data_IF_811056061309
#
_entry.id   IF_811056061309
#
_cell.length_a   1.000
_cell.length_b   1.000
_cell.length_c   1.000
_cell.angle_alpha   90.00
_cell.angle_beta   90.00
_cell.angle_gamma   90.00
#
_symmetry.space_group_name_H-M   'P 1'
#
loop_
_entity.id
_entity.type
_entity.pdbx_description
1 polymer ?
#
# COMPACT_ATOMS: atom_id res chain seq x y z
N UNK A 1 5.27 19.37 52.08
CA UNK A 1 6.04 18.77 51.59
C UNK A 1 5.40 17.70 50.46
N UNK A 2 4.48 17.51 49.99
CA UNK A 2 4.00 16.88 48.97
C UNK A 2 4.70 16.93 46.98
N UNK A 3 4.52 19.06 47.47
CA UNK A 3 4.68 20.04 46.32
C UNK A 3 6.57 19.67 45.67
N UNK A 4 7.45 19.45 46.85
CA UNK A 4 8.70 19.75 46.33
C UNK A 4 9.14 18.24 45.65
N UNK A 5 8.46 16.97 46.48
CA UNK A 5 8.38 15.79 45.73
C UNK A 5 8.27 15.16 44.36
N UNK A 6 7.09 16.34 44.36
CA UNK A 6 6.82 16.25 42.86
C UNK A 6 7.24 16.57 41.99
N UNK A 7 8.07 18.11 42.47
CA UNK A 7 8.89 18.99 41.04
C UNK A 7 10.39 18.33 41.02
N UNK A 8 10.71 17.90 41.96
CA UNK A 8 12.20 17.03 41.99
C UNK A 8 11.79 16.01 40.95
N UNK A 9 10.61 15.05 41.05
CA UNK A 9 10.91 14.04 40.44
C UNK A 9 10.08 14.50 39.08
N UNK A 10 9.52 14.94 38.90
CA UNK A 10 9.18 15.78 36.98
C UNK A 10 10.61 16.30 36.71
N UNK A 11 11.39 17.02 37.50
CA UNK A 11 12.65 17.44 37.32
C UNK A 11 13.74 16.16 36.67
N UNK A 12 13.75 15.06 37.60
CA UNK A 12 14.28 14.37 37.43
C UNK A 12 14.01 13.36 36.34
N UNK A 13 12.60 13.31 35.72
CA UNK A 13 12.36 12.84 34.66
C UNK A 13 12.62 13.37 33.42
N UNK A 14 12.35 15.02 33.42
CA UNK A 14 12.80 15.59 31.70
C UNK A 14 14.39 15.67 31.98
N UNK A 15 15.29 15.46 33.20
CA UNK A 15 16.59 15.47 32.73
C UNK A 15 16.84 13.91 32.24
N UNK A 16 16.22 13.20 32.45
CA UNK A 16 16.49 11.33 32.19
C UNK A 16 16.12 11.33 30.52
N UNK A 17 15.17 12.07 30.20
CA UNK A 17 14.45 11.90 29.24
C UNK A 17 15.46 12.72 27.73
N UNK A 18 15.84 14.19 28.15
CA UNK A 18 16.76 14.51 27.48
C UNK A 18 18.17 14.19 27.16
N UNK A 19 18.56 13.32 28.45
CA UNK A 19 20.43 12.54 28.41
C UNK A 19 19.83 11.60 27.77
N UNK A 20 18.82 10.95 27.93
CA UNK A 20 17.91 9.47 26.61
C UNK A 20 18.39 9.91 25.68
N UNK A 21 17.58 11.10 25.08
CA UNK A 21 17.63 11.53 23.62
C UNK A 21 18.55 12.35 23.47
N UNK A 22 19.71 12.71 24.20
CA UNK A 22 20.97 12.62 23.48
C UNK A 22 21.37 11.64 23.59
N UNK A 23 22.04 10.85 23.97
CA UNK A 23 22.44 9.53 23.92
C UNK A 23 21.53 8.19 22.68
N UNK A 24 20.77 8.47 22.84
CA UNK A 24 19.73 8.28 21.31
C UNK A 24 20.33 8.49 20.80
N UNK A 25 20.41 10.11 20.00
CA UNK A 25 20.79 11.06 19.26
C UNK A 25 22.61 10.56 18.85
N UNK A 26 23.05 9.93 19.33
CA UNK A 26 24.83 9.83 19.31
C UNK A 26 25.28 9.23 19.03
N UNK A 27 24.28 7.50 18.86
CA UNK A 27 24.83 6.54 18.40
C UNK A 27 24.75 6.67 16.74
N UNK A 28 26.09 7.37 16.52
CA UNK A 28 26.44 7.46 14.96
C UNK A 28 26.02 5.89 14.21
N UNK A 29 25.06 5.72 12.96
CA UNK A 29 25.17 4.71 12.85
C UNK A 29 25.74 5.00 11.12
N UNK A 30 26.85 4.12 11.06
CA UNK A 30 28.03 4.63 9.83
C UNK A 30 27.75 3.38 8.71
N UNK A 31 27.33 4.15 7.45
CA UNK A 31 26.76 3.46 6.47
C UNK A 31 27.51 4.12 5.17
N UNK A 32 28.04 2.76 4.80
CA UNK A 32 29.16 2.53 3.56
C UNK A 32 28.08 2.44 2.40
N UNK A 33 27.91 3.28 1.45
CA UNK A 33 26.73 3.24 0.38
C UNK A 33 27.62 3.50 -1.16
N UNK A 34 27.16 2.95 -2.03
CA UNK A 34 27.46 2.69 -3.47
C UNK A 34 26.70 2.64 -4.06
N UNK A 35 26.47 3.72 -4.96
CA UNK A 35 24.90 3.74 -6.33
C UNK A 35 25.17 2.91 -7.33
N UNK A 36 24.36 2.12 -7.47
CA UNK A 36 25.06 0.58 -8.35
C UNK A 36 23.37 0.77 -9.38
N UNK A 37 23.08 1.93 -10.37
CA UNK A 37 22.17 1.84 -11.19
C UNK A 37 22.05 0.95 -12.20
N UNK A 38 22.14 -0.41 -11.91
CA UNK A 38 21.83 -1.33 -12.80
C UNK A 38 20.71 -1.87 -13.18
N UNK A 39 19.99 -1.85 -14.70
CA UNK A 39 18.91 -2.38 -14.89
C UNK A 39 19.18 -3.63 -16.05
N UNK A 40 17.47 -4.73 -15.60
CA UNK A 40 17.63 -5.64 -16.96
C UNK A 40 16.73 -6.07 -16.72
N UNK A 41 15.87 -6.89 -17.73
CA UNK A 41 15.26 -7.73 -17.60
C UNK A 41 14.95 -9.31 -17.89
N UNK A 42 14.03 -10.07 -17.29
CA UNK A 42 14.21 -11.20 -17.33
C UNK A 42 12.97 -11.79 -16.99
N UNK A 43 12.34 -12.77 -17.58
CA UNK A 43 10.97 -13.53 -17.30
C UNK A 43 10.05 -12.22 -17.47
N UNK A 44 10.24 -11.51 -18.78
CA UNK A 44 9.19 -9.97 -18.84
C UNK A 44 9.11 -8.91 -17.11
N UNK A 45 9.82 -9.50 -16.35
CA UNK A 45 10.51 -8.88 -15.08
C UNK A 45 11.30 -7.83 -15.40
N UNK A 46 11.36 -6.23 -15.03
CA UNK A 46 12.27 -5.17 -15.15
C UNK A 46 12.57 -4.95 -13.96
N UNK A 47 14.57 -5.26 -13.62
CA UNK A 47 15.05 -5.02 -12.50
C UNK A 47 15.48 -4.25 -12.14
N UNK A 48 15.30 -3.23 -11.47
CA UNK A 48 16.27 -1.91 -11.00
C UNK A 48 17.08 -1.78 -9.66
N UNK A 49 18.79 -2.65 -9.80
CA UNK A 49 19.35 -2.40 -8.31
C UNK A 49 19.58 -0.98 -8.54
N UNK A 50 20.21 -0.43 -7.39
CA UNK A 50 20.09 0.94 -6.79
C UNK A 50 20.92 1.38 -6.19
N UNK A 51 21.05 0.21 -5.15
CA UNK A 51 22.28 0.52 -3.97
C UNK A 51 22.76 -1.04 -3.27
N UNK A 52 23.57 -1.15 -3.14
CA UNK A 52 24.49 -1.43 -2.36
C UNK A 52 25.15 -0.83 -1.37
N UNK A 53 24.65 -1.27 0.22
CA UNK A 53 25.11 -0.79 0.99
C UNK A 53 25.73 -1.54 2.35
N UNK A 54 26.71 -1.20 2.87
CA UNK A 54 27.18 -1.92 4.15
C UNK A 54 27.03 -1.24 5.40
N UNK A 55 26.62 -1.62 6.77
CA UNK A 55 26.05 -1.42 7.56
C UNK A 55 27.06 -1.58 8.99
N UNK A 56 27.42 -0.54 9.59
CA UNK A 56 28.63 -1.45 10.65
C UNK A 56 27.78 -2.01 11.92
N UNK A 57 26.62 -2.36 11.91
CA UNK A 57 25.71 -2.84 12.05
C UNK A 57 25.43 -4.29 12.83
N UNK A 58 25.61 -4.60 14.40
CA UNK A 58 24.77 -6.32 14.77
C UNK A 58 23.48 -6.06 14.51
N UNK A 59 22.63 -7.19 13.75
CA UNK A 59 21.36 -7.04 13.88
C UNK A 59 20.71 -7.23 15.12
N UNK A 60 19.80 -6.94 15.58
CA UNK A 60 18.95 -7.07 16.92
C UNK A 60 17.75 -8.51 16.79
N UNK A 61 17.95 -9.26 17.76
CA UNK A 61 17.24 -10.12 17.92
C UNK A 61 15.68 -9.64 17.62
N UNK A 62 14.66 -10.17 16.71
CA UNK A 62 13.47 -9.74 16.21
C UNK A 62 12.40 -9.85 17.12
N UNK A 63 12.31 -10.67 18.18
CA UNK A 63 11.68 -10.62 19.44
C UNK A 63 12.39 -10.14 20.94
N UNK A 64 11.81 -8.95 21.04
CA UNK A 64 11.80 -8.57 22.03
C UNK A 64 11.01 -8.77 23.36
N UNK A 65 11.10 -9.41 23.87
CA UNK A 65 10.51 -9.72 25.51
C UNK A 65 10.22 -8.30 25.98
N UNK A 66 9.58 -7.61 26.24
CA UNK A 66 9.42 -6.59 26.93
C UNK A 66 9.41 -7.05 28.28
N UNK A 67 9.91 -6.30 29.24
CA UNK A 67 10.25 -6.37 30.51
C UNK A 67 9.14 -5.79 30.97
N UNK A 68 8.27 -7.00 32.21
CA UNK A 68 6.94 -7.16 33.04
C UNK A 68 6.95 -5.50 33.62
N UNK A 69 8.51 -4.83 34.22
CA UNK A 69 7.87 -3.27 34.71
C UNK A 69 7.41 -2.25 33.78
N UNK A 70 7.99 -2.70 32.31
CA UNK A 70 7.54 -1.54 31.19
C UNK A 70 5.95 -1.95 31.05
N UNK A 71 5.64 -3.25 31.08
CA UNK A 71 4.12 -3.62 30.53
C UNK A 71 2.98 -2.91 32.27
N UNK A 72 3.82 -3.25 32.76
CA UNK A 72 3.35 -2.60 34.26
C UNK A 72 2.77 -0.86 34.34
N UNK A 73 4.08 -0.40 33.60
CA UNK A 73 4.10 1.25 33.56
C UNK A 73 3.07 1.44 32.95
N UNK A 74 2.46 1.24 31.80
CA UNK A 74 1.89 1.33 30.78
C UNK A 74 0.48 1.23 31.48
N UNK A 75 0.03 0.77 32.45
CA UNK A 75 -1.52 0.57 33.07
C UNK A 75 -1.68 2.22 33.47
N UNK A 76 -0.46 3.33 33.54
CA UNK A 76 -0.90 4.22 34.45
C UNK A 76 0.09 5.08 33.07
N UNK A 77 0.24 5.40 32.41
CA UNK A 77 0.33 6.27 31.03
C UNK A 77 -0.38 6.38 29.90
N UNK A 78 -0.76 7.54 29.35
CA UNK A 78 -1.54 7.72 28.76
C UNK A 78 -1.33 7.05 27.46
N UNK A 79 -2.46 6.18 26.09
CA UNK A 79 -2.51 5.31 25.56
C UNK A 79 -1.06 6.16 24.52
N UNK A 80 -0.95 7.34 23.94
CA UNK A 80 -0.41 7.93 23.05
C UNK A 80 1.16 7.87 23.50
N UNK A 81 1.33 7.78 24.96
CA UNK A 81 3.21 7.24 25.48
C UNK A 81 3.53 6.37 25.47
N UNK A 82 2.96 4.96 25.36
CA UNK A 82 3.14 3.60 25.32
C UNK A 82 3.88 3.35 24.33
N UNK A 83 3.99 3.60 22.85
CA UNK A 83 5.24 3.34 21.87
C UNK A 83 6.65 4.06 22.17
N UNK A 84 5.94 5.25 22.46
CA UNK A 84 7.39 6.23 22.83
C UNK A 84 8.31 5.77 23.90
N UNK A 85 7.47 5.30 24.76
CA UNK A 85 8.22 4.44 26.03
C UNK A 85 8.57 3.29 25.66
N UNK A 86 8.08 1.77 25.01
CA UNK A 86 8.67 0.78 24.25
C UNK A 86 9.77 1.21 23.59
N UNK A 87 9.83 2.47 22.55
CA UNK A 87 11.29 2.47 21.75
C UNK A 87 11.98 2.82 22.48
N UNK A 88 12.05 3.46 23.74
CA UNK A 88 13.30 4.00 24.41
C UNK A 88 13.24 3.04 25.51
N UNK A 89 13.32 2.18 26.09
CA UNK A 89 13.05 1.17 27.00
C UNK A 89 13.91 -0.40 25.86
N UNK A 90 13.07 -0.22 24.55
CA UNK A 90 14.06 -1.21 23.50
C UNK A 90 15.12 -0.91 22.94
N UNK A 91 15.66 0.51 22.91
CA UNK A 91 17.07 0.91 22.65
C UNK A 91 18.39 0.98 23.84
N UNK A 92 17.39 0.99 24.88
CA UNK A 92 18.47 1.16 26.32
C UNK A 92 18.30 -0.65 26.08
N UNK A 93 18.10 -1.62 26.11
CA UNK A 93 18.14 -2.67 26.53
C UNK A 93 19.05 -3.62 24.84
N UNK A 94 18.88 -2.66 24.14
CA UNK A 94 19.64 -3.14 23.21
C UNK A 94 20.22 -2.12 22.34
N UNK A 95 21.27 -1.38 23.26
CA UNK A 95 21.79 -0.07 22.25
C UNK A 95 22.26 -0.93 21.08
N UNK A 96 22.78 0.00 19.89
CA UNK A 96 23.69 0.08 18.44
C UNK A 96 24.46 -0.87 19.16
N UNK A 97 24.85 -2.21 18.84
CA UNK A 97 26.30 -2.95 18.68
C UNK A 97 26.76 -2.44 17.06
N UNK A 98 28.25 -1.74 17.23
CA UNK A 98 28.86 -1.68 16.33
C UNK A 98 30.38 -2.63 15.91
N UNK A 99 30.40 -2.98 14.93
CA UNK A 99 31.34 -4.13 14.76
C UNK A 99 32.03 -3.52 13.51
N UNK A 100 33.32 -3.26 14.18
CA UNK A 100 34.13 -2.24 13.38
C UNK A 100 34.61 -3.47 12.06
N UNK A 101 35.11 -4.48 11.98
CA UNK A 101 35.38 -5.42 11.07
C UNK A 101 34.29 -6.46 10.24
N UNK A 102 32.72 -6.44 11.00
CA UNK A 102 32.03 -7.18 9.73
C UNK A 102 30.70 -6.28 9.69
N UNK A 103 29.84 -7.01 9.09
CA UNK A 103 28.64 -6.08 9.17
C UNK A 103 27.53 -6.84 8.35
N UNK A 104 26.49 -5.91 8.09
CA UNK A 104 25.06 -6.32 7.30
C UNK A 104 25.30 -5.48 5.88
N UNK A 105 25.71 -6.41 5.07
CA UNK A 105 25.42 -6.09 3.38
C UNK A 105 24.05 -5.90 3.37
N UNK A 106 23.80 -5.13 2.48
CA UNK A 106 22.19 -5.16 1.55
C UNK A 106 23.08 -4.43 0.37
N UNK A 107 21.96 -5.44 -0.72
CA UNK A 107 21.87 -5.19 -2.14
C UNK A 107 20.04 -4.50 -1.81
N UNK A 108 19.80 -3.43 -2.68
CA UNK A 108 18.36 -3.07 -2.61
C UNK A 108 18.08 -2.61 -4.29
N UNK A 109 16.39 -2.60 -4.38
CA UNK A 109 16.12 -2.74 -5.74
C UNK A 109 14.52 -2.67 -6.09
N UNK A 110 14.64 -2.70 -7.19
CA UNK A 110 12.86 -2.41 -7.83
C UNK A 110 12.52 -3.86 -8.54
N UNK A 111 11.58 -5.04 -8.71
CA UNK A 111 11.12 -5.72 -9.53
C UNK A 111 9.80 -4.90 -9.94
N UNK A 112 9.82 -4.55 -11.60
CA UNK A 112 8.60 -4.08 -11.73
C UNK A 112 8.62 -5.15 -12.88
N UNK A 113 6.71 -5.95 -12.68
CA UNK A 113 6.15 -6.82 -13.76
C UNK A 113 5.18 -5.92 -14.56
N UNK A 114 4.29 -6.97 -15.34
CA UNK A 114 2.87 -6.89 -15.41
C UNK A 114 2.30 -6.85 -14.35
N UNK A 115 0.64 -5.52 -14.57
CA UNK A 115 -0.26 -6.11 -13.07
C UNK A 115 -0.59 -7.37 -13.32
N UNK A 116 -0.87 -8.08 -14.76
CA UNK A 116 -1.70 -9.25 -14.93
C UNK A 116 -0.49 -10.61 -13.98
N UNK A 117 0.97 -10.22 -14.12
CA UNK A 117 1.67 -11.07 -13.17
C UNK A 117 1.63 -11.18 -11.60
N UNK A 118 2.02 -10.02 -11.20
CA UNK A 118 2.49 -9.67 -10.12
C UNK A 118 0.97 -10.47 -8.77
N UNK A 119 -0.06 -10.30 -9.19
CA UNK A 119 -1.51 -10.49 -8.52
C UNK A 119 -1.95 -11.97 -8.10
N UNK A 120 -1.37 -12.93 -9.20
CA UNK A 120 -1.80 -14.19 -8.73
C UNK A 120 -1.18 -15.38 -8.11
N UNK A 121 -0.16 -14.37 -7.34
CA UNK A 121 1.34 -15.33 -6.38
C UNK A 121 0.78 -15.20 -5.31
N UNK A 122 -0.38 -15.28 -4.46
CA UNK A 122 -0.49 -15.08 -3.34
C UNK A 122 -0.22 -15.48 -2.07
N UNK A 123 1.17 -16.54 -2.14
CA UNK A 123 1.72 -17.32 -0.83
C UNK A 123 3.18 -16.87 -0.38
N UNK A 124 4.04 -16.57 -2.25
CA UNK A 124 5.18 -15.48 -1.41
C UNK A 124 6.12 -14.73 -2.60
N UNK A 125 5.82 -13.48 -2.15
CA UNK A 125 6.77 -12.90 -2.94
C UNK A 125 7.92 -12.94 -3.55
N UNK A 126 8.70 -13.37 -2.77
CA UNK A 126 9.89 -13.61 -3.42
C UNK A 126 9.85 -14.99 -4.81
N UNK A 127 8.93 -15.64 -5.09
CA UNK A 127 8.66 -16.73 -5.88
C UNK A 127 8.43 -16.04 -7.39
N UNK A 128 7.96 -14.24 -6.77
CA UNK A 128 8.03 -13.77 -8.03
C UNK A 128 8.72 -12.86 -8.77
N UNK A 129 9.67 -12.80 -7.96
CA UNK A 129 11.13 -12.06 -8.14
C UNK A 129 12.05 -13.10 -8.57
N UNK A 130 11.81 -14.34 -8.34
CA UNK A 130 13.29 -15.39 -8.11
C UNK A 130 12.57 -16.56 -7.96
N UNK A 131 12.87 -17.89 -8.95
CA UNK A 131 12.64 -19.25 -8.52
C UNK A 131 13.57 -20.19 -7.26
N UNK A 132 14.71 -19.32 -6.86
CA UNK A 132 15.47 -19.25 -5.70
C UNK A 132 15.69 -18.40 -5.29
N UNK A 133 16.11 -18.15 -3.82
CA UNK A 133 16.43 -16.88 -2.76
C UNK A 133 17.95 -16.25 -3.72
N UNK A 134 18.05 -15.30 -4.00
CA UNK A 134 19.02 -14.52 -4.87
C UNK A 134 20.20 -15.06 -3.87
N UNK A 135 21.10 -15.02 -4.24
CA UNK A 135 22.58 -15.82 -3.82
C UNK A 135 23.45 -14.69 -3.66
N UNK A 136 23.97 -14.25 -2.87
CA UNK A 136 25.08 -13.10 -2.42
C UNK A 136 25.94 -13.58 -2.23
N UNK A 137 27.03 -13.05 -2.74
CA UNK A 137 28.70 -13.31 -3.20
C UNK A 137 29.65 -12.10 -2.71
N UNK A 138 30.17 -12.20 -2.01
CA UNK A 138 31.68 -11.44 -1.76
C UNK A 138 32.85 -11.87 -2.29
N UNK A 139 33.61 -10.61 -3.27
CA UNK A 139 35.17 -11.64 -3.41
C UNK A 139 35.10 -12.99 -3.99
N UNK A 140 33.76 -13.35 -4.37
CA UNK A 140 34.11 -14.80 -5.02
C UNK A 140 33.77 -16.13 -4.38
N UNK A 141 33.11 -15.36 -2.91
CA UNK A 141 32.58 -16.31 -2.01
C UNK A 141 31.02 -16.22 -1.58
N UNK A 142 30.46 -17.26 -1.78
CA UNK A 142 28.93 -17.11 -1.48
C UNK A 142 28.92 -16.84 0.08
N UNK A 143 27.69 -16.28 0.37
CA UNK A 143 27.22 -16.11 1.66
C UNK A 143 25.77 -17.34 1.79
N UNK A 144 26.68 -18.54 2.63
CA UNK A 144 25.10 -19.37 3.33
C UNK A 144 24.46 -18.64 3.93
N UNK A 145 24.16 -18.01 4.67
CA UNK A 145 22.81 -17.33 5.26
C UNK A 145 22.18 -15.70 4.97
N UNK A 146 22.11 -15.93 3.09
CA UNK A 146 21.98 -14.67 2.47
C UNK A 146 20.13 -14.47 2.79
N UNK A 147 19.58 -13.51 3.40
CA UNK A 147 18.58 -13.48 3.51
C UNK A 147 17.48 -12.55 2.21
N UNK A 148 16.56 -12.81 2.45
CA UNK A 148 15.74 -12.00 1.36
C UNK A 148 14.26 -11.12 1.77
N UNK A 149 14.48 -10.13 1.67
CA UNK A 149 12.87 -9.56 1.82
C UNK A 149 12.44 -8.73 0.85
N UNK A 150 11.33 -8.78 0.37
CA UNK A 150 10.56 -8.04 -0.63
C UNK A 150 8.95 -7.93 0.27
N UNK A 151 8.88 -5.99 -0.28
CA UNK A 151 7.70 -5.64 0.61
C UNK A 151 7.04 -5.16 -1.08
N UNK A 152 5.49 -6.26 -0.92
CA UNK A 152 4.55 -5.24 -2.16
C UNK A 152 4.29 -4.27 -1.98
N UNK A 153 4.60 -3.60 -3.06
CA UNK A 153 3.86 -2.18 -2.75
C UNK A 153 2.50 -1.88 -4.01
N UNK A 154 1.37 -1.84 -3.47
CA UNK A 154 0.25 -1.77 -4.21
C UNK A 154 0.47 -1.71 -5.83
N UNK A 155 -0.32 -2.09 -7.31
CA UNK A 155 0.18 -2.26 -8.17
C UNK A 155 1.31 -3.51 -8.47
N UNK A 156 2.15 -2.72 -9.78
CA UNK A 156 3.13 -3.96 -10.35
C UNK A 156 4.44 -3.75 -10.02
N UNK A 157 5.00 -2.78 -8.94
CA UNK A 157 6.07 -2.74 -8.34
C UNK A 157 6.48 -3.37 -6.60
N UNK A 158 7.37 -4.46 -7.00
CA UNK A 158 8.01 -5.13 -5.80
C UNK A 158 9.49 -4.33 -5.19
N UNK A 159 9.36 -3.85 -3.76
CA UNK A 159 10.69 -3.39 -3.30
C UNK A 159 11.00 -4.62 -3.12
N UNK A 160 12.47 -4.82 -3.46
CA UNK A 160 13.18 -5.98 -2.93
C UNK A 160 14.94 -5.68 -2.18
N UNK A 161 14.85 -6.40 -1.08
CA UNK A 161 16.22 -6.22 -0.30
C UNK A 161 16.69 -7.68 0.11
N UNK A 162 17.64 -7.85 -0.75
CA UNK A 162 19.08 -9.25 -0.46
C UNK A 162 20.20 -8.58 0.39
N UNK A 163 20.34 -9.53 1.82
CA UNK A 163 21.08 -9.04 2.91
C UNK A 163 21.74 -10.05 3.40
N UNK A 164 23.24 -9.77 4.16
CA UNK A 164 23.73 -10.75 4.64
C UNK A 164 24.34 -10.15 5.67
N UNK A 165 24.76 -10.79 6.96
CA UNK A 165 25.89 -10.75 8.08
C UNK A 165 27.04 -11.03 7.91
N UNK A 166 27.53 -10.37 9.25
CA UNK A 166 29.00 -10.80 8.80
C UNK A 166 29.98 -10.75 8.11
N UNK A 167 29.72 -9.71 6.99
CA UNK A 167 30.59 -9.16 6.13
C UNK A 167 31.49 -8.37 6.72
N UNK A 168 32.65 -8.66 6.28
CA UNK A 168 34.01 -8.01 5.61
C UNK A 168 33.91 -6.16 5.65
N UNK A 169 34.59 -5.78 6.35
CA UNK A 169 34.40 -4.21 6.08
C UNK A 169 34.99 -3.85 5.05
N UNK A 170 36.35 -4.39 4.61
CA UNK A 170 37.05 -4.53 3.12
C UNK A 170 37.01 -5.23 1.90
N UNK A 171 35.54 -5.74 2.02
CA UNK A 171 34.81 -5.95 0.61
C UNK A 171 35.09 -5.24 -0.47
N UNK A 172 35.99 -5.87 -1.76
CA UNK A 172 36.36 -5.09 -2.60
C UNK A 172 35.16 -5.21 -3.92
N UNK A 173 34.54 -6.80 -3.78
CA UNK A 173 33.41 -7.33 -5.08
C UNK A 173 32.35 -7.51 -4.41
N UNK A 174 31.19 -7.48 -4.86
CA UNK A 174 29.82 -7.50 -4.45
C UNK A 174 29.29 -8.59 -6.14
N UNK A 175 28.74 -9.75 -5.73
CA UNK A 175 27.43 -9.97 -6.73
C UNK A 175 26.38 -10.85 -6.11
N UNK A 176 25.40 -10.10 -6.83
CA UNK A 176 24.15 -10.90 -6.93
C UNK A 176 24.09 -11.86 -7.82
N UNK A 177 23.65 -12.66 -7.74
CA UNK A 177 23.17 -14.18 -8.39
C UNK A 177 21.50 -14.37 -8.18
N UNK A 178 21.16 -14.09 -8.98
CA UNK A 178 19.08 -14.15 -9.66
C UNK A 178 18.75 -15.36 -10.49
N UNK A 179 18.08 -15.94 -10.06
CA UNK A 179 17.81 -17.06 -11.03
C UNK A 179 16.78 -16.89 -11.61
N UNK A 180 16.24 -16.79 -13.01
CA UNK A 180 14.62 -16.73 -13.50
C UNK A 180 13.71 -17.66 -12.79
N UNK A 181 12.32 -17.31 -12.56
CA UNK A 181 11.55 -17.99 -11.68
C UNK A 181 10.93 -19.16 -13.57
N UNK A 182 10.73 -18.71 -14.45
CA UNK A 182 10.48 -19.24 -15.95
C UNK A 182 11.06 -19.77 -16.72
N UNK A 183 12.50 -18.80 -17.07
CA UNK A 183 13.70 -19.02 -17.21
C UNK A 183 14.87 -19.81 -16.21
N UNK A 184 15.10 -20.94 -16.90
CA UNK A 184 16.39 -21.27 -16.07
C UNK A 184 17.63 -20.72 -16.27
N UNK A 185 17.30 -19.25 -16.84
CA UNK A 185 18.46 -18.40 -17.33
C UNK A 185 18.50 -17.90 -15.88
N UNK A 186 19.76 -17.30 -15.62
CA UNK A 186 20.90 -16.88 -14.40
C UNK A 186 21.41 -16.02 -14.64
N UNK A 187 21.10 -14.48 -14.13
CA UNK A 187 21.78 -13.26 -14.30
C UNK A 187 22.85 -13.01 -12.46
N UNK A 188 24.32 -12.80 -13.35
CA UNK A 188 24.58 -12.71 -11.89
C UNK A 188 25.53 -11.27 -12.30
N UNK A 189 25.03 -10.45 -11.47
CA UNK A 189 25.18 -8.87 -11.05
C UNK A 189 26.36 -8.42 -10.15
N UNK A 190 27.29 -8.20 -11.42
CA UNK A 190 29.05 -7.75 -10.18
C UNK A 190 29.51 -6.20 -10.26
N UNK A 191 29.53 -6.15 -8.92
CA UNK A 191 29.56 -4.49 -8.14
C UNK A 191 30.90 -4.80 -7.56
N UNK A 192 31.56 -3.72 -7.45
CA UNK A 192 32.91 -2.86 -7.38
C UNK A 192 32.57 -1.91 -6.55
N UNK A 193 32.12 -1.84 -5.20
CA UNK A 193 30.96 -0.90 -4.46
C UNK A 193 32.37 0.10 -4.23
N UNK A 194 32.56 1.55 -4.81
CA UNK A 194 33.03 2.93 -4.19
C UNK A 194 32.68 3.57 -3.06
N UNK A 195 32.87 3.15 -1.71
CA UNK A 195 32.62 3.24 -0.74
C UNK A 195 32.26 4.56 -0.56
N UNK A 196 30.96 5.41 -0.34
CA UNK A 196 30.45 6.84 0.23
C UNK A 196 30.66 6.45 1.49
N UNK A 197 30.89 7.14 2.57
CA UNK A 197 30.58 7.15 4.07
C UNK A 197 29.66 8.47 4.05
N UNK A 198 28.40 7.86 5.03
CA UNK A 198 27.14 8.35 5.04
C UNK A 198 27.11 8.28 6.43
N UNK A 199 27.12 9.54 7.14
CA UNK A 199 26.82 9.61 9.19
C UNK A 199 25.22 9.95 9.11
N UNK A 200 24.45 8.64 9.50
CA UNK A 200 23.20 9.01 10.14
C UNK A 200 22.77 9.46 11.65
N UNK A 201 22.40 10.81 11.91
CA UNK A 201 22.14 10.61 12.99
C UNK A 201 20.55 10.21 13.16
N UNK A 202 20.38 9.48 14.35
CA UNK A 202 19.08 8.35 14.23
C UNK A 202 17.87 9.63 13.90
N UNK A 203 17.55 11.29 14.38
CA UNK A 203 16.46 11.81 13.89
C UNK A 203 16.53 11.85 12.08
N UNK A 204 17.86 12.19 11.58
CA UNK A 204 17.68 12.66 10.26
C UNK A 204 18.16 11.01 9.04
N UNK A 205 18.00 9.68 9.71
CA UNK A 205 18.05 8.50 8.96
C UNK A 205 17.02 8.81 8.22
N UNK A 206 17.13 8.74 6.45
CA UNK A 206 15.58 8.68 5.72
C UNK A 206 15.48 7.63 5.95
N UNK A 207 14.17 7.17 6.03
CA UNK A 207 13.12 6.05 5.78
C UNK A 207 13.67 5.24 4.73
N UNK A 208 13.97 3.56 5.19
CA UNK A 208 14.48 2.40 5.03
C UNK A 208 14.23 2.47 3.26
N UNK A 209 13.62 2.77 1.92
CA UNK A 209 13.08 2.72 1.08
C UNK A 209 13.23 3.81 0.68
N UNK A 210 13.52 5.44 1.23
CA UNK A 210 13.18 6.41 0.67
C UNK A 210 13.55 7.39 -0.67
N UNK A 211 14.79 6.41 -1.16
CA UNK A 211 15.56 6.89 -2.42
C UNK A 211 15.35 5.63 -3.30
N UNK A 212 14.65 4.94 -2.83
CA UNK A 212 13.86 3.43 -3.73
C UNK A 212 12.40 3.86 -4.06
N UNK A 213 11.56 4.66 -3.36
CA UNK A 213 10.39 4.58 -3.73
C UNK A 213 10.52 6.19 -3.70
N UNK A 214 10.01 5.63 -5.35
CA UNK A 214 9.11 7.19 -5.93
C UNK A 214 8.28 8.34 -5.16
N UNK A 215 7.73 7.55 -4.21
CA UNK A 215 6.12 8.23 -3.68
C UNK A 215 7.14 9.35 -2.38
N UNK A 216 7.97 9.13 -2.34
CA UNK A 216 8.98 10.15 -1.29
C UNK A 216 9.11 11.12 -2.24
N UNK A 217 9.77 11.47 -3.50
CA UNK A 217 9.58 12.22 -4.10
C UNK A 217 8.45 12.80 -4.68
N UNK A 218 7.23 12.33 -4.53
CA UNK A 218 6.30 12.81 -4.70
C UNK A 218 5.51 13.47 -3.82
N UNK A 219 5.92 13.25 -2.61
CA UNK A 219 5.57 13.27 -1.43
C UNK A 219 6.40 14.85 -1.02
N UNK A 220 7.74 14.89 -0.96
CA UNK A 220 8.57 15.64 -0.88
C UNK A 220 8.34 17.01 -1.96
N UNK A 221 7.63 16.66 -3.00
CA UNK A 221 7.51 17.93 -4.28
C UNK A 221 6.11 18.10 -3.57
N UNK A 222 5.14 17.46 -3.13
CA UNK A 222 3.77 18.13 -3.06
C UNK A 222 3.81 18.91 -1.26
N UNK A 223 4.68 18.35 -0.74
CA UNK A 223 5.23 19.49 0.49
C UNK A 223 5.16 21.08 0.46
N UNK A 224 6.86 20.62 -0.94
CA UNK A 224 7.24 22.04 -1.04
C UNK A 224 6.08 22.98 -1.84
N UNK A 225 6.01 22.47 -2.73
CA UNK A 225 4.76 23.13 -3.21
C UNK A 225 3.41 23.78 -2.42
N UNK A 226 2.90 22.62 -1.64
CA UNK A 226 1.93 23.31 -0.31
C UNK A 226 2.57 24.38 0.34
N UNK A 227 3.95 23.89 1.11
CA UNK A 227 4.41 25.28 1.45
C UNK A 227 4.98 26.62 0.85
N UNK A 228 4.67 26.65 -0.33
CA UNK A 228 4.94 27.79 -1.23
C UNK A 228 6.37 27.89 -1.85
N UNK A 229 7.29 27.01 -1.26
CA UNK A 229 8.88 26.36 -2.04
C UNK A 229 8.78 26.18 -3.39
N UNK A 230 7.94 26.85 -4.50
CA UNK A 230 8.22 26.17 -5.53
C UNK A 230 9.96 26.36 -6.51
N UNK A 231 10.08 27.21 -6.29
CA UNK A 231 12.13 27.21 -6.20
C UNK A 231 12.25 25.95 -6.31
N UNK A 232 12.39 25.00 -5.01
CA UNK A 232 12.82 23.96 -4.41
C UNK A 232 12.04 23.06 -4.69
N UNK A 233 10.88 22.77 -5.01
CA UNK A 233 10.00 21.90 -5.98
C UNK A 233 10.70 21.95 -7.19
N UNK A 234 11.16 22.86 -8.10
CA UNK A 234 11.25 22.83 -9.34
C UNK A 234 12.82 21.69 -9.65
N UNK A 235 13.62 21.71 -8.34
CA UNK A 235 14.76 21.06 -8.37
C UNK A 235 14.32 19.36 -8.58
N UNK A 236 13.33 19.16 -7.79
CA UNK A 236 12.91 17.55 -8.20
C UNK A 236 11.91 17.13 -9.57
N UNK A 237 11.71 18.06 -10.30
CA UNK A 237 11.05 18.17 -11.99
C UNK A 237 12.74 17.72 -12.62
N UNK A 238 12.23 16.74 -13.94
CA UNK A 238 13.32 16.93 -14.85
C UNK A 238 13.63 17.81 -15.09
N UNK A 239 14.89 18.14 -15.59
CA UNK A 239 15.65 19.05 -16.18
C UNK A 239 14.59 20.00 -17.45
N UNK A 240 14.28 18.50 -18.53
CA UNK A 240 13.56 18.71 -19.80
C UNK A 240 11.89 19.26 -19.91
N UNK A 241 11.56 19.03 -18.58
CA UNK A 241 9.84 18.96 -18.13
C UNK A 241 9.68 20.10 -17.15
N UNK A 242 10.94 21.01 -16.89
CA UNK A 242 10.58 22.20 -16.15
C UNK A 242 10.11 23.05 -16.56
N UNK A 243 9.87 23.70 -17.45
CA UNK A 243 9.38 24.96 -18.25
C UNK A 243 8.02 24.37 -18.74
N UNK A 244 7.61 23.37 -19.50
CA UNK A 244 6.38 22.78 -19.76
C UNK A 244 5.41 22.15 -18.40
N UNK A 245 6.02 22.05 -17.16
CA UNK A 245 4.95 21.39 -16.34
C UNK A 245 4.07 22.03 -15.80
N UNK A 246 3.13 21.99 -15.97
CA UNK A 246 1.37 22.35 -15.57
C UNK A 246 1.34 22.75 -14.34
N UNK A 247 2.42 24.18 -13.80
CA UNK A 247 1.98 24.32 -12.32
C UNK A 247 1.20 25.06 -11.59
N UNK A 248 0.33 25.17 -12.45
CA UNK A 248 -1.68 25.86 -12.40
C UNK A 248 -2.39 24.49 -11.87
N UNK A 249 -1.72 23.17 -12.33
CA UNK A 249 -2.20 21.96 -11.97
C UNK A 249 -2.28 21.71 -10.18
N UNK A 250 -1.53 22.24 -9.48
CA UNK A 250 -1.33 22.23 -8.07
C UNK A 250 -2.00 23.05 -7.16
N UNK A 251 -2.82 24.21 -7.87
CA UNK A 251 -3.63 25.06 -7.27
C UNK A 251 -4.68 24.28 -6.01
N UNK A 252 -4.81 23.33 -6.16
CA UNK A 252 -5.72 22.05 -5.48
C UNK A 252 -5.15 21.72 -4.37
N UNK A 253 -3.52 21.46 -4.14
CA UNK A 253 -3.00 21.45 -3.13
C UNK A 253 -3.16 21.75 -1.59
N UNK A 254 -4.38 22.76 -1.91
CA UNK A 254 -4.19 23.54 -0.63
C UNK A 254 -5.71 23.09 0.13
N UNK A 255 -6.40 21.72 -0.73
CA UNK A 255 -7.00 21.03 0.20
C UNK A 255 -6.67 20.20 0.63
N UNK A 256 -7.15 20.16 1.90
CA UNK A 256 -6.27 18.85 2.89
C UNK A 256 -6.48 17.19 2.04
N UNK A 257 -4.78 17.57 1.49
CA UNK A 257 -4.58 16.02 2.02
C UNK A 257 -4.55 16.10 3.62
N UNK A 258 -5.22 15.06 4.07
CA UNK A 258 -5.54 15.00 5.67
C UNK A 258 -4.42 14.96 5.75
N UNK A 259 -3.88 15.52 6.88
CA UNK A 259 -2.26 15.51 7.66
C UNK A 259 -2.21 13.96 8.09
N UNK A 260 -2.09 12.75 7.23
CA UNK A 260 -2.35 11.34 7.57
C UNK A 260 -2.85 10.67 6.32
N UNK A 261 -3.66 10.99 5.60
CA UNK A 261 -3.96 10.60 4.39
C UNK A 261 -3.21 9.76 3.09
N UNK A 262 -1.56 9.67 3.67
CA UNK A 262 -0.95 9.24 2.99
C UNK A 262 -1.07 7.72 3.76
N UNK A 263 -2.09 7.58 4.17
CA UNK A 263 -1.95 6.80 5.40
C UNK A 263 -2.12 4.94 5.25
N UNK A 264 -2.29 4.84 3.67
CA UNK A 264 -1.43 3.13 3.70
C UNK A 264 -0.14 3.70 3.18
N UNK A 265 1.23 2.99 3.59
CA UNK A 265 2.30 3.41 2.96
C UNK A 265 2.40 2.38 1.83
N UNK A 266 1.29 2.04 1.36
CA UNK A 266 0.80 0.86 0.06
C UNK A 266 -0.10 0.94 -0.80
N UNK A 267 -0.27 2.63 -0.75
CA UNK A 267 -1.29 3.18 -1.73
C UNK A 267 -0.74 3.42 -2.97
N UNK A 268 -1.30 2.36 -4.13
CA UNK A 268 -1.20 2.59 -5.65
C UNK A 268 0.02 2.80 -6.06
N UNK A 269 1.27 2.40 -6.09
CA UNK A 269 2.52 2.71 -7.13
C UNK A 269 1.81 1.79 -8.29
N UNK A 270 1.92 2.11 -9.97
CA UNK A 270 1.92 1.71 -10.78
C UNK A 270 3.27 1.71 -11.87
N UNK A 271 3.87 1.19 -12.34
CA UNK A 271 4.59 2.00 -13.23
C UNK A 271 4.38 1.46 -14.63
N UNK A 272 4.21 2.95 -15.61
CA UNK A 272 3.45 2.88 -16.88
C UNK A 272 4.79 2.75 -17.84
N UNK A 273 4.82 1.68 -18.75
CA UNK A 273 6.25 1.20 -19.58
C UNK A 273 5.94 2.53 -20.36
N UNK A 274 5.42 3.49 -20.83
CA UNK A 274 5.48 4.94 -21.80
C UNK A 274 4.71 5.62 -21.53
N UNK A 275 4.96 6.79 -21.15
CA UNK A 275 4.27 7.94 -21.09
C UNK A 275 5.10 9.63 -21.45
N UNK A 276 4.43 10.24 -22.57
CA UNK A 276 4.84 11.64 -22.98
C UNK A 276 6.14 11.24 -23.23
N UNK A 277 6.80 10.42 -23.96
CA UNK A 277 8.42 10.06 -24.57
C UNK A 277 9.32 9.05 -23.61
N UNK A 278 8.70 9.24 -22.12
CA UNK A 278 9.14 8.57 -21.05
C UNK A 278 9.13 7.33 -20.81
N UNK A 279 10.11 6.77 -20.88
CA UNK A 279 10.00 5.17 -20.69
C UNK A 279 9.96 4.93 -19.09
N UNK A 280 9.50 3.64 -18.43
CA UNK A 280 9.45 3.35 -17.11
C UNK A 280 8.86 4.42 -15.99
N UNK A 281 7.77 4.88 -16.14
CA UNK A 281 7.02 5.82 -15.88
C UNK A 281 6.46 5.62 -14.68
N UNK A 282 6.69 5.99 -13.07
CA UNK A 282 6.31 5.64 -11.95
C UNK A 282 4.64 6.48 -11.97
N UNK A 283 3.68 6.09 -11.29
CA UNK A 283 2.80 6.93 -11.24
C UNK A 283 2.59 6.78 -9.88
N UNK A 284 2.51 7.98 -9.14
CA UNK A 284 2.11 8.26 -7.67
C UNK A 284 0.66 8.80 -7.82
N UNK A 285 -0.68 8.19 -7.50
CA UNK A 285 -2.13 8.67 -7.04
C UNK A 285 -1.83 9.66 -5.95
N UNK A 286 -2.18 10.66 -5.74
CA UNK A 286 -2.81 11.64 -4.87
C UNK A 286 -4.06 12.10 -4.87
N UNK A 287 -4.46 11.08 -3.26
CA UNK A 287 -5.90 12.09 -3.13
C UNK A 287 -6.40 12.99 -2.20
N UNK A 288 -6.84 13.70 -2.15
CA UNK A 288 -7.54 14.73 -1.66
C UNK A 288 -9.00 14.39 -1.14
N UNK A 289 -9.16 14.54 0.36
CA UNK A 289 -10.13 14.75 0.96
C UNK A 289 -10.71 15.93 1.25
N UNK A 290 -12.25 15.74 0.90
CA UNK A 290 -13.02 17.18 0.66
C UNK A 290 -12.88 17.30 2.10
N UNK A 291 -12.49 17.96 3.22
CA UNK A 291 -12.75 18.28 4.82
C UNK A 291 -14.54 18.88 4.95
N UNK A 292 -15.07 19.60 4.23
CA UNK A 292 -16.42 19.89 4.32
C UNK A 292 -16.99 19.34 3.34
N UNK A 293 -16.67 17.71 2.53
CA UNK A 293 -17.77 16.92 1.75
C UNK A 293 -17.13 15.50 1.65
N UNK A 294 -17.27 14.69 2.56
CA UNK A 294 -16.83 13.23 1.87
C UNK A 294 -17.22 12.36 1.05
N UNK A 295 -18.14 13.19 0.75
CA UNK A 295 -18.78 12.54 -0.40
C UNK A 295 -17.96 12.21 -2.04
N UNK A 296 -17.10 13.26 -1.92
CA UNK A 296 -16.21 13.76 -3.16
C UNK A 296 -14.53 13.90 -3.08
N UNK A 297 -13.86 12.70 -3.35
CA UNK A 297 -12.55 13.03 -3.44
C UNK A 297 -12.09 13.49 -4.56
N UNK A 298 -11.01 14.28 -4.66
CA UNK A 298 -9.87 14.28 -5.81
C UNK A 298 -8.97 13.74 -5.84
N UNK A 299 -8.81 12.87 -7.70
CA UNK A 299 -7.42 12.06 -7.52
C UNK A 299 -6.66 13.25 -8.78
N UNK A 300 -5.34 13.27 -8.21
CA UNK A 300 -4.23 13.31 -9.34
C UNK A 300 -3.42 12.42 -9.14
N UNK A 301 -2.94 12.15 -10.89
CA UNK A 301 -1.38 11.36 -10.68
C UNK A 301 -0.24 12.92 -10.53
N UNK A 302 1.17 11.66 -10.30
CA UNK A 302 2.09 12.57 -10.32
C UNK A 302 2.99 11.34 -11.07
N UNK A 303 3.67 11.80 -12.40
CA UNK A 303 4.58 10.90 -13.41
C UNK A 303 5.80 11.33 -12.85
N UNK A 304 6.68 10.33 -12.48
CA UNK A 304 8.15 10.40 -12.10
C UNK A 304 8.43 9.45 -13.06
N UNK A 305 10.02 9.97 -12.81
CA UNK A 305 11.05 9.08 -13.59
C UNK A 305 12.61 8.66 -13.07
N UNK A 306 13.17 8.13 -13.11
CA UNK A 306 14.57 8.12 -12.53
C UNK A 306 15.18 8.44 -13.69
N UNK A 307 15.93 9.45 -13.28
CA UNK A 307 17.64 9.89 -13.93
C UNK A 307 18.27 10.19 -12.83
N UNK A 308 19.73 9.80 -13.46
CA UNK A 308 20.60 9.89 -12.11
C UNK A 308 21.13 9.05 -10.90
N UNK A 309 19.99 8.24 -10.45
CA UNK A 309 20.00 7.40 -9.11
C UNK A 309 18.96 8.42 -8.48
N UNK A 310 18.19 9.29 -9.26
CA UNK A 310 17.31 10.39 -8.21
C UNK A 310 15.84 9.97 -9.36
N UNK A 311 14.79 10.34 -8.36
CA UNK A 311 13.39 10.06 -8.79
C UNK A 311 13.11 11.59 -9.42
N UNK A 312 12.35 11.83 -10.43
CA UNK A 312 11.84 13.32 -11.01
C UNK A 312 10.36 12.97 -11.47
N UNK A 313 10.28 14.21 -11.01
CA UNK A 313 8.59 14.47 -11.68
C UNK A 313 8.92 14.95 -12.96
N UNK A 314 7.52 14.26 -14.24
CA UNK A 314 7.53 14.41 -15.26
C UNK A 314 6.30 15.22 -15.68
N UNK A 315 5.35 14.82 -15.17
CA UNK A 315 3.80 15.72 -15.18
C UNK A 315 3.27 15.23 -13.96
N UNK A 316 2.15 16.11 -13.93
CA UNK A 316 1.04 15.77 -13.01
C UNK A 316 -0.48 15.90 -14.03
N UNK A 317 -0.98 15.30 -13.25
CA UNK A 317 -2.43 15.33 -14.16
C UNK A 317 -3.33 16.68 -13.55
N UNK A 318 -4.59 17.07 -14.52
CA UNK A 318 -5.30 17.61 -13.62
C UNK A 318 -6.12 16.58 -12.40
N UNK A 319 -6.72 17.72 -11.67
CA UNK A 319 -7.50 17.18 -10.58
C UNK A 319 -8.84 17.15 -11.14
N UNK A 320 -8.86 15.77 -11.19
CA UNK A 320 -10.51 14.87 -11.25
C UNK A 320 -10.92 14.84 -10.57
N UNK A 321 -11.95 15.90 -9.70
CA UNK A 321 -12.99 15.04 -8.92
C UNK A 321 -13.81 14.17 -8.98
N UNK A 322 -13.50 13.28 -8.18
CA UNK A 322 -14.14 12.27 -8.69
C UNK A 322 -15.65 12.61 -7.89
N UNK A 323 -16.72 12.69 -8.06
CA UNK A 323 -17.86 12.48 -7.12
C UNK A 323 -18.37 10.64 -6.84
N UNK A 324 -18.19 10.31 -6.03
CA UNK A 324 -19.15 9.17 -5.84
C UNK A 324 -20.73 9.54 -6.22
N UNK A 325 -21.23 9.41 -7.86
CA UNK A 325 -22.22 9.73 -8.34
C UNK A 325 -22.95 8.56 -8.22
N UNK A 326 -23.85 9.44 -7.09
CA UNK A 326 -25.48 8.31 -7.02
C UNK A 326 -25.95 9.00 -8.55
N UNK A 327 -26.15 7.82 -9.22
CA UNK A 327 -27.05 8.00 -10.59
C UNK A 327 -28.50 8.49 -9.57
N UNK A 328 -29.52 9.30 -10.93
CA UNK A 328 -30.75 9.81 -10.50
C UNK A 328 -31.44 8.54 -10.83
N UNK A 329 -32.25 8.38 -10.00
CA UNK A 329 -33.28 7.45 -9.65
C UNK A 329 -34.05 6.99 -10.65
N UNK A 330 -33.99 6.01 -11.33
CA UNK A 330 -35.28 5.29 -12.13
C UNK A 330 -34.92 3.85 -12.38
N UNK A 331 -35.30 2.81 -12.23
CA UNK A 331 -35.50 1.83 -12.56
C UNK A 331 -36.22 1.05 -12.07
N UNK A 332 -36.87 -0.05 -13.27
CA UNK A 332 -38.05 -1.38 -12.80
C UNK A 332 -37.94 -2.36 -12.45
N UNK A 333 -37.06 -3.67 -12.23
CA UNK A 333 -36.96 -4.82 -11.40
C UNK A 333 -35.71 -5.70 -11.64
N UNK A 334 -35.28 -6.35 -10.60
CA UNK A 334 -34.76 -7.89 -10.37
C UNK A 334 -35.76 -8.56 -8.88
N UNK A 335 -35.42 -10.08 -9.08
CA UNK A 335 -36.07 -10.28 -8.32
C UNK A 335 -34.85 -11.43 -7.48
N UNK A 336 -34.95 -11.54 -5.80
CA UNK A 336 -34.06 -12.34 -5.20
C UNK A 336 -35.33 -12.95 -4.41
N UNK A 337 -35.14 -14.29 -4.68
CA UNK A 337 -35.64 -15.90 -3.99
C UNK A 337 -34.74 -16.01 -3.48
N UNK A 338 -35.22 -15.97 -1.63
CA UNK A 338 -33.95 -16.81 -0.76
C UNK A 338 -34.77 -16.69 0.45
N UNK A 339 -34.50 -17.83 1.28
CA UNK A 339 -35.08 -18.51 2.62
C UNK A 339 -34.47 -17.58 3.01
N UNK A 340 -35.16 -17.22 4.47
CA UNK A 340 -34.44 -16.37 5.44
C UNK A 340 -35.14 -16.13 6.74
N UNK A 341 -35.10 -16.24 7.72
CA UNK A 341 -35.76 -15.63 8.95
C UNK A 341 -34.81 -14.52 9.39
N UNK A 342 -35.18 -13.19 8.99
CA UNK A 342 -34.42 -12.20 9.57
C UNK A 342 -34.97 -10.57 9.07
N UNK A 343 -34.86 -9.81 10.29
CA UNK A 343 -35.54 -8.57 10.09
C UNK A 343 -34.55 -7.72 8.69
N UNK A 344 -35.50 -6.73 7.85
CA UNK A 344 -35.39 -6.08 7.11
C UNK A 344 -34.51 -4.89 7.59
N UNK A 345 -33.13 -4.05 7.21
CA UNK A 345 -32.76 -2.83 7.36
C UNK A 345 -32.42 -2.10 6.61
N UNK A 346 -33.54 -1.69 5.77
CA UNK A 346 -33.36 -0.50 4.68
C UNK A 346 -32.97 0.67 5.23
N UNK A 347 -31.61 1.32 5.98
CA UNK A 347 -30.99 2.75 6.19
C UNK A 347 -30.96 3.59 4.54
N UNK A 348 -31.68 4.64 4.37
CA UNK A 348 -31.89 5.40 3.68
C UNK A 348 -30.92 6.82 4.60
N UNK A 349 -29.96 7.06 4.24
CA UNK A 349 -28.77 7.75 4.98
C UNK A 349 -29.31 8.82 4.10
N UNK A 350 -30.26 9.96 4.49
CA UNK A 350 -29.78 11.25 3.83
C UNK A 350 -28.84 12.26 5.01
N UNK A 351 -28.54 12.80 3.95
CA UNK A 351 -27.58 13.70 4.31
C UNK A 351 -27.53 15.10 4.82
N UNK A 352 -28.76 15.51 5.41
CA UNK A 352 -29.03 16.74 6.57
C UNK A 352 -28.62 16.10 7.67
N UNK A 353 -27.64 16.72 8.92
CA UNK A 353 -27.93 16.13 10.01
C UNK A 353 -29.43 17.28 10.79
N UNK A 354 -30.43 18.10 10.24
CA UNK A 354 -31.18 19.10 10.55
C UNK A 354 -32.52 18.23 10.33
N UNK A 355 -32.72 17.13 9.49
CA UNK A 355 -33.56 16.53 9.69
C UNK A 355 -33.62 14.83 9.26
N UNK A 356 -33.81 14.06 10.49
CA UNK A 356 -33.96 12.93 10.78
C UNK A 356 -35.38 12.58 10.62
N UNK A 357 -35.77 12.08 9.18
CA UNK A 357 -36.94 11.58 9.06
C UNK A 357 -36.58 9.73 9.49
N UNK A 358 -36.89 9.32 10.38
CA UNK A 358 -36.52 7.79 10.58
C UNK A 358 -38.07 7.15 9.79
N UNK A 359 -37.64 6.57 8.51
CA UNK A 359 -38.72 5.42 7.95
C UNK A 359 -38.22 4.41 8.35
N UNK A 360 -39.43 3.91 9.97
CA UNK A 360 -39.07 2.47 10.29
C UNK A 360 -41.02 1.63 9.82
N UNK A 361 -40.00 0.83 8.57
CA UNK A 361 -41.37 -0.11 8.97
C UNK A 361 -40.98 -1.52 9.00
N UNK A 362 -41.47 -1.56 9.78
CA UNK A 362 -41.08 -3.36 11.13
C UNK A 362 -42.08 -4.16 10.02
N UNK A 363 -41.13 -5.14 9.20
CA UNK A 363 -41.79 -5.78 8.37
C UNK A 363 -41.39 -7.17 8.91
N UNK A 364 -42.17 -7.53 10.10
CA UNK A 364 -41.65 -9.52 10.11
C UNK A 364 -42.47 -10.09 8.88
N UNK A 365 -41.24 -10.34 8.35
CA UNK A 365 -41.32 -11.12 6.93
C UNK A 365 -40.88 -12.41 7.26
N UNK A 366 -41.75 -13.56 6.99
CA UNK A 366 -41.84 -14.97 6.63
C UNK A 366 -41.54 -14.85 4.61
N UNK A 367 -40.61 -15.49 4.98
CA UNK A 367 -40.21 -16.01 3.53
C UNK A 367 -40.50 -15.17 2.45
N UNK A 368 -39.91 -14.57 1.82
CA UNK A 368 -40.42 -13.39 0.29
C UNK A 368 -39.08 -12.76 0.21
N UNK A 369 -39.73 -13.27 -1.45
CA UNK A 369 -39.38 -12.56 -2.84
C UNK A 369 -39.14 -11.21 -2.42
N UNK A 370 -37.94 -10.84 -2.96
CA UNK A 370 -37.43 -9.10 -2.77
C UNK A 370 -37.10 -8.69 -4.24
N UNK A 371 -37.95 -8.14 -4.51
CA UNK A 371 -37.31 -7.56 -6.23
C UNK A 371 -36.79 -6.12 -6.05
N UNK A 372 -35.92 -5.73 -6.77
CA UNK A 372 -35.18 -4.47 -6.58
C UNK A 372 -34.98 -3.98 -8.12
N UNK A 373 -35.07 -2.70 -8.41
CA UNK A 373 -35.68 -2.49 -9.93
C UNK A 373 -33.89 -0.90 -10.32
N UNK A 374 -32.66 -1.14 -10.79
CA UNK A 374 -31.93 -0.15 -11.16
C UNK A 374 -31.58 -0.16 -12.15
N UNK A 375 -30.34 1.25 -12.50
CA UNK A 375 -29.96 1.32 -13.86
C UNK A 375 -28.52 0.75 -13.21
N UNK A 376 -27.92 -0.13 -14.43
CA UNK A 376 -26.36 -0.30 -14.38
C UNK A 376 -25.86 -0.22 -15.50
N UNK A 377 -24.87 0.95 -15.39
CA UNK A 377 -23.92 1.82 -16.49
C UNK A 377 -23.04 0.56 -17.24
N UNK A 378 -22.59 0.49 -18.07
CA UNK A 378 -21.33 -0.25 -18.35
C UNK A 378 -19.96 0.33 -17.16
N UNK A 379 -19.87 -0.78 -17.05
CA UNK A 379 -18.60 -0.64 -15.85
C UNK A 379 -18.61 0.00 -14.30
N UNK A 380 -20.05 -0.32 -14.02
CA UNK A 380 -20.70 -0.10 -12.56
C UNK A 380 -21.47 -1.33 -12.09
N UNK A 381 -21.23 -0.95 -10.55
CA UNK A 381 -21.31 -2.37 -9.55
C UNK A 381 -21.95 -2.08 -8.67
N UNK A 382 -23.31 -2.11 -8.12
CA UNK A 382 -24.49 -1.91 -7.38
C UNK A 382 -24.20 -2.88 -6.03
N UNK A 383 -24.47 -2.48 -5.03
CA UNK A 383 -24.96 -3.44 -3.82
C UNK A 383 -26.12 -3.03 -3.11
N UNK A 384 -26.81 -4.44 -2.69
CA UNK A 384 -27.82 -4.26 -2.38
C UNK A 384 -28.26 -4.86 -0.95
N UNK A 385 -28.36 -4.05 0.27
CA UNK A 385 -28.33 -5.07 1.63
C UNK A 385 -28.00 -3.48 2.74
N UNK A 386 -27.39 -3.91 3.89
CA UNK A 386 -27.00 -5.39 4.24
C UNK A 386 -28.35 -6.42 4.90
N UNK A 387 -27.90 -7.58 3.17
CA UNK A 387 -28.58 -8.75 4.59
C UNK A 387 -28.03 -10.09 5.52
N UNK A 388 -28.17 -10.23 6.43
CA UNK A 388 -27.98 -11.41 7.40
C UNK A 388 -28.45 -12.85 7.02
N UNK A 389 -27.42 -13.56 6.28
CA UNK A 389 -27.71 -15.13 6.08
C UNK A 389 -26.89 -15.91 7.40
N UNK A 390 -27.61 -16.91 7.49
CA UNK A 390 -26.99 -18.06 8.48
C UNK A 390 -26.34 -19.18 7.26
N UNK A 391 -25.53 -20.21 7.68
CA UNK A 391 -24.44 -21.04 7.34
C UNK A 391 -25.56 -22.17 6.95
N UNK A 392 -25.45 -22.38 5.38
CA UNK A 392 -26.57 -23.10 4.75
C UNK A 392 -27.76 -22.79 3.78
N UNK A 393 -28.07 -21.39 4.67
CA UNK A 393 -28.86 -20.61 3.65
C UNK A 393 -28.69 -20.50 1.94
N UNK A 394 -29.99 -21.39 1.29
CA UNK A 394 -29.50 -21.19 -0.48
C UNK A 394 -30.65 -19.87 -0.76
N UNK A 395 -28.94 -19.20 -1.42
CA UNK A 395 -30.35 -17.85 -2.05
C UNK A 395 -30.07 -17.93 -3.86
N UNK A 396 -31.01 -17.75 -4.41
CA UNK A 396 -31.48 -17.64 -5.61
C UNK A 396 -31.52 -16.14 -6.25
N UNK A 397 -30.26 -15.67 -7.22
CA UNK A 397 -30.76 -14.26 -7.60
C UNK A 397 -30.93 -14.74 -8.82
N UNK A 398 -32.10 -13.80 -9.42
CA UNK A 398 -32.52 -13.37 -11.08
C UNK A 398 -32.14 -12.06 -11.64
N UNK A 399 -31.56 -12.06 -12.57
CA UNK A 399 -31.34 -10.88 -13.51
C UNK A 399 -31.98 -10.74 -14.24
N UNK A 400 -32.66 -9.83 -14.68
CA UNK A 400 -33.31 -9.60 -15.95
C UNK A 400 -32.79 -8.27 -16.86
N UNK A 401 -32.35 -8.18 -18.28
CA UNK A 401 -31.76 -7.05 -18.63
C UNK A 401 -32.17 -7.05 -20.19
N UNK A 402 -32.59 -5.65 -20.74
CA UNK A 402 -32.97 -5.75 -21.91
C UNK A 402 -32.54 -5.88 -23.01
N UNK A 403 -30.99 -5.87 -22.86
CA UNK A 403 -29.96 -5.83 -23.86
C UNK A 403 -28.91 -7.60 -23.79
N UNK A 404 -28.79 -7.70 -25.02
CA UNK A 404 -28.14 -9.12 -24.81
C UNK A 404 -26.87 -8.91 -24.91
N UNK A 405 -26.32 -8.01 -25.24
CA UNK A 405 -24.98 -7.55 -25.65
C UNK A 405 -23.93 -7.46 -24.61
N UNK A 406 -24.36 -6.95 -23.47
CA UNK A 406 -23.83 -6.81 -22.45
C UNK A 406 -23.43 -8.44 -21.28
N UNK A 407 -22.32 -8.21 -20.60
CA UNK A 407 -22.04 -9.33 -19.54
C UNK A 407 -22.17 -8.44 -18.38
N UNK A 408 -22.45 -9.68 -17.50
CA UNK A 408 -22.65 -8.98 -15.83
C UNK A 408 -22.07 -9.93 -14.53
N UNK A 409 -21.55 -9.43 -13.55
CA UNK A 409 -21.46 -10.27 -12.38
C UNK A 409 -22.56 -10.09 -11.78
N UNK A 410 -22.94 -11.42 -10.90
CA UNK A 410 -24.07 -11.80 -10.02
C UNK A 410 -24.30 -11.99 -8.98
N UNK A 411 -24.13 -11.98 -7.73
CA UNK A 411 -23.63 -12.61 -6.35
C UNK A 411 -23.91 -11.78 -5.23
N UNK A 412 -23.11 -12.40 -4.11
CA UNK A 412 -23.20 -11.77 -3.39
C UNK A 412 -21.42 -11.35 -2.58
N UNK A 413 -21.80 -9.78 -1.92
CA UNK A 413 -20.40 -9.77 -1.58
C UNK A 413 -20.90 -9.48 0.29
N UNK A 414 -19.50 -10.35 0.53
CA UNK A 414 -19.50 -10.46 2.37
C UNK A 414 -19.46 -8.95 3.10
N UNK A 415 -19.91 -8.76 4.01
CA UNK A 415 -19.63 -7.09 4.45
C UNK A 415 -18.28 -7.08 5.31
N UNK A 416 -17.49 -7.88 5.88
CA UNK A 416 -16.57 -8.05 6.61
C UNK A 416 -15.30 -8.23 5.74
N UNK A 417 -15.69 -9.25 5.01
CA UNK A 417 -14.43 -9.69 4.37
C UNK A 417 -13.95 -8.66 2.70
N UNK A 418 -15.33 -8.29 2.53
CA UNK A 418 -15.27 -7.81 0.97
C UNK A 418 -15.19 -8.88 -0.10
N UNK A 419 -15.06 -10.32 0.27
CA UNK A 419 -14.86 -11.42 -0.83
C UNK A 419 -16.71 -11.61 -1.37
N UNK A 420 -16.87 -11.55 -2.91
CA UNK A 420 -17.24 -11.60 -3.91
C UNK A 420 -17.77 -13.50 -4.06
N UNK A 421 -18.78 -13.72 -3.96
CA UNK A 421 -19.04 -15.05 -4.07
C UNK A 421 -20.33 -15.08 -5.11
N UNK A 422 -20.43 -15.54 -6.81
CA UNK A 422 -21.66 -14.80 -7.47
C UNK A 422 -20.90 -15.19 -9.11
N UNK A 423 -21.55 -15.56 -10.10
CA UNK A 423 -21.21 -15.77 -11.51
C UNK A 423 -21.11 -14.49 -12.54
N UNK A 424 -20.58 -15.03 -13.55
CA UNK A 424 -20.74 -13.91 -14.57
C UNK A 424 -21.92 -14.36 -15.78
N UNK A 425 -22.77 -13.51 -15.74
CA UNK A 425 -23.76 -13.84 -16.93
C UNK A 425 -23.94 -13.04 -18.19
N UNK A 426 -24.07 -13.83 -19.47
CA UNK A 426 -23.88 -12.63 -20.84
C UNK A 426 -25.57 -12.58 -21.26
N UNK A 427 -26.38 -11.43 -21.96
CA UNK A 427 -27.63 -12.13 -22.62
C UNK A 427 -28.58 -10.79 -21.47
N UNK A 428 -29.63 -11.59 -21.84
CA UNK A 428 -30.97 -10.61 -21.67
C UNK A 428 -31.39 -11.42 -20.39
N UNK A 429 -30.92 -11.92 -19.57
CA UNK A 429 -31.46 -12.89 -18.07
C UNK A 429 -29.89 -13.58 -17.91
N UNK A 430 -30.10 -13.67 -16.57
CA UNK A 430 -29.11 -15.05 -16.18
C UNK A 430 -29.54 -14.67 -14.40
N UNK A 431 -29.06 -15.88 -14.11
CA UNK A 431 -29.34 -16.52 -12.66
C UNK A 431 -28.20 -16.92 -11.77
N UNK A 432 -27.93 -16.70 -10.47
CA UNK A 432 -26.77 -17.93 -10.06
C UNK A 432 -28.16 -18.55 -8.35
N UNK A 433 -27.29 -19.32 -8.33
CA UNK A 433 -27.61 -20.15 -6.95
C UNK A 433 -26.63 -20.14 -5.96
N UNK A 434 -26.62 -19.21 -4.86
CA UNK A 434 -25.75 -19.67 -3.89
C UNK A 434 -26.22 -19.83 -2.59
N UNK A 435 -24.78 -21.16 -1.79
CA UNK A 435 -25.44 -21.52 -0.68
C UNK A 435 -24.40 -20.99 0.41
N UNK A 436 -25.08 -20.24 1.40
CA UNK A 436 -24.17 -19.34 2.39
C UNK A 436 -23.29 -20.63 3.13
N UNK A 437 -21.76 -20.23 2.82
CA UNK A 437 -20.73 -20.90 3.45
C UNK A 437 -20.21 -20.53 5.24
N UNK A 438 -20.68 -19.04 5.46
CA UNK A 438 -20.33 -18.89 6.53
C UNK A 438 -21.34 -17.82 7.49
N UNK A 439 -21.83 -17.76 8.41
CA UNK A 439 -22.99 -16.75 9.09
C UNK A 439 -22.45 -15.50 9.10
N UNK A 440 -23.00 -15.04 8.22
CA UNK A 440 -22.78 -12.89 8.16
C UNK A 440 -23.93 -11.85 7.63
N UNK A 441 -23.41 -10.69 7.58
CA UNK A 441 -24.09 -10.00 6.67
C UNK A 441 -23.70 -9.61 5.32
N UNK A 442 -24.09 -9.28 4.32
CA UNK A 442 -23.89 -9.93 2.88
C UNK A 442 -24.48 -9.14 1.97
N UNK A 443 -24.11 -8.26 0.99
CA UNK A 443 -24.44 -7.36 0.17
C UNK A 443 -24.72 -8.34 -1.15
N UNK A 444 -26.19 -8.06 -1.39
CA UNK A 444 -26.52 -8.87 -3.35
C UNK A 444 -25.85 -7.62 -4.02
N UNK A 445 -24.78 -8.22 -4.97
CA UNK A 445 -23.54 -7.38 -6.02
C UNK A 445 -24.32 -7.77 -7.23
N UNK A 446 -24.28 -7.01 -8.24
CA UNK A 446 -24.66 -6.83 -9.07
C UNK A 446 -23.54 -5.90 -9.96
N UNK A 447 -23.15 -6.31 -11.17
CA UNK A 447 -22.05 -5.57 -12.02
C UNK A 447 -22.47 -5.78 -13.69
N UNK A 448 -22.53 -4.50 -14.56
CA UNK A 448 -22.05 -4.81 -15.64
C UNK A 448 -20.34 -4.16 -16.21
N UNK A 449 -20.31 -5.22 -17.29
CA UNK A 449 -18.93 -5.23 -17.39
C UNK A 449 -18.60 -4.56 -18.64
N UNK A 450 -19.43 -3.56 -19.40
CA UNK A 450 -19.58 -3.12 -20.36
C UNK A 450 -19.27 -3.70 -21.67
N UNK A 451 -18.77 -2.65 -23.10
CA UNK A 451 -18.21 -3.57 -23.87
C UNK A 451 -16.83 -3.58 -23.88
N UNK A 452 -15.74 -2.66 -23.21
CA UNK A 452 -14.22 -2.46 -22.65
C UNK A 452 -14.44 -3.09 -21.69
N UNK A 453 -14.02 -4.69 -21.24
CA UNK A 453 -13.51 -4.80 -19.71
C UNK A 453 -11.95 -4.29 -19.65
N UNK A 454 -12.27 -3.39 -18.66
CA UNK A 454 -11.45 -3.12 -17.76
C UNK A 454 -11.04 -3.76 -16.93
N UNK A 455 -9.69 -4.55 -17.12
CA UNK A 455 -9.12 -5.74 -15.88
C UNK A 455 -9.24 -5.29 -14.85
N UNK A 456 -10.70 -5.59 -14.03
CA UNK A 456 -10.43 -5.03 -12.59
C UNK A 456 -9.42 -5.40 -11.77
N UNK A 457 -8.79 -4.60 -10.88
CA UNK A 457 -7.90 -5.33 -9.66
C UNK A 457 -8.79 -6.66 -8.98
N UNK A 458 -7.94 -7.59 -9.12
CA UNK A 458 -8.64 -8.71 -8.71
C UNK A 458 -8.93 -8.59 -7.29
N UNK A 459 -8.48 -7.72 -6.54
CA UNK A 459 -8.98 -7.55 -5.45
C UNK A 459 -10.42 -7.53 -4.68
N UNK A 460 -11.69 -7.39 -5.53
CA UNK A 460 -13.56 -7.53 -5.76
C UNK A 460 -13.43 -9.21 -6.35
N UNK A 461 -12.66 -9.75 -6.88
CA UNK A 461 -12.83 -11.31 -7.42
C UNK A 461 -12.46 -12.21 -6.38
N UNK A 462 -13.20 -12.93 -5.44
CA UNK A 462 -12.92 -14.13 -4.73
C UNK A 462 -13.26 -15.34 -5.78
N UNK A 463 -12.41 -16.47 -5.73
CA UNK A 463 -12.45 -17.62 -6.26
C UNK A 463 -14.09 -18.18 -6.86
N UNK A 464 -14.47 -17.95 -8.25
CA UNK A 464 -14.98 -18.98 -9.19
C UNK A 464 -14.16 -20.41 -9.38
N UNK A 465 -14.79 -21.01 -8.15
CA UNK A 465 -14.28 -22.49 -8.38
C UNK A 465 -15.40 -23.24 -9.21
N UNK A 466 -15.15 -24.03 -9.98
CA UNK A 466 -15.91 -24.74 -10.92
C UNK A 466 -16.78 -26.22 -10.70
#
# INVERSE_FOLDING_TARGET
>A
MPGIFKKTSIALLVLFVGITMFFYAVHNHCVYRAKTPVRFTMDGISFYIREVTWENKVDKPSRAVYPEYLLAAEKYLPHYFHQALRNLVFFYRNPYQTEPRKGLLKIRGLAVGNQGYLVYLPNKVSDIICREKPNLYYDGVRVGDAGFRAHYSSGDVIYFEVYANDIPVDVQKVELKIVGTRSSDERTLSFEPRWETVHYFWRDRPARDSYLNPRYTAEKFVNLCREGKLNKARELVLPEAREDMPWQRLKNLHMHCAAGSFSSPLADLDCTIYYRSYKDVFTVPLHYDNPNNYRYYTQQYLFLVEEDGLWKVVDITPANQQMFTLPPTDLKTAIVQGQSEGEIWAVKRELDPEKDTEYRQTIETDLGSHSFTGELKPNQIDLYGPYRYETGDVINVFLAWPRSSDAFFLGLTEKQSRDFTGVEVSGTSGSCTLEITAAGWYYLTVGNLGPDPYGYPSEYCGYIEH
#
